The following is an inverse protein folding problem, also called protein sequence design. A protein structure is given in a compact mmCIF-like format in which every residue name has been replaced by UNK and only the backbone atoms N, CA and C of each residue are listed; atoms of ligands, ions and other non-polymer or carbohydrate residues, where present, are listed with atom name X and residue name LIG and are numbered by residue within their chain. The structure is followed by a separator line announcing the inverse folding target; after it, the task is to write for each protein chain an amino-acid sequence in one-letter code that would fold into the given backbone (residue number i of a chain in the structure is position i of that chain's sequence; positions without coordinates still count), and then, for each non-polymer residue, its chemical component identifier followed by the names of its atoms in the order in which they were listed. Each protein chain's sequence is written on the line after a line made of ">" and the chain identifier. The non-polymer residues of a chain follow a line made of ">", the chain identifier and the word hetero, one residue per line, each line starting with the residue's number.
data_IF_523050773084
#
_entry.id   IF_523050773084
#
_cell.length_a   1.000
_cell.length_b   1.000
_cell.length_c   1.000
_cell.angle_alpha   90.00
_cell.angle_beta   90.00
_cell.angle_gamma   90.00
#
_symmetry.space_group_name_H-M   'P 1'
#
loop_
_entity.id
_entity.type
_entity.pdbx_description
1 polymer ?
#
# COMPACT_ATOMS: atom_id res chain seq x y z
N UNK A 1 -11.24 -8.17 -4.14
CA UNK A 1 -10.35 -7.97 -4.76
C UNK A 1 -9.91 -6.52 -4.47
N UNK A 2 -9.02 -6.09 -3.99
CA UNK A 2 -8.67 -4.46 -4.06
C UNK A 2 -8.02 -4.45 -5.28
N UNK A 3 -8.53 -2.31 -5.84
CA UNK A 3 -7.41 -1.81 -6.35
C UNK A 3 -6.15 -1.66 -6.26
N UNK A 4 -5.64 -1.41 -8.05
CA UNK A 4 -4.39 -0.77 -7.74
C UNK A 4 -3.97 0.43 -6.82
N UNK A 5 -3.16 0.85 -6.62
CA UNK A 5 -2.33 1.37 -5.46
C UNK A 5 -2.04 2.74 -6.70
N UNK A 6 -1.81 3.80 -6.59
CA UNK A 6 -1.49 4.95 -7.13
C UNK A 6 -0.44 5.95 -6.50
N UNK A 7 0.19 6.69 -6.85
CA UNK A 7 0.90 7.48 -6.06
C UNK A 7 0.15 8.60 -5.10
N UNK A 8 -0.61 9.21 -5.96
CA UNK A 8 -1.44 10.41 -5.24
C UNK A 8 -2.87 9.83 -3.89
N UNK A 9 -2.84 8.30 -3.89
CA UNK A 9 -3.52 7.51 -2.34
C UNK A 9 -2.89 8.11 -1.71
N UNK A 10 -3.66 8.47 -0.19
CA UNK A 10 -3.23 8.94 0.75
C UNK A 10 -2.78 7.86 1.77
N UNK A 11 -1.63 8.30 2.84
CA UNK A 11 -1.06 6.66 3.38
C UNK A 11 -2.36 5.96 3.93
N UNK A 12 -3.13 6.80 4.49
CA UNK A 12 -4.40 5.98 5.36
C UNK A 12 -5.30 5.39 4.01
N UNK A 13 -5.74 5.54 3.12
CA UNK A 13 -6.54 5.05 2.26
C UNK A 13 -5.83 3.37 2.03
N UNK A 14 -4.21 3.91 1.70
CA UNK A 14 -3.78 2.67 1.45
C UNK A 14 -3.74 1.76 2.67
N UNK A 15 -3.53 2.23 3.92
CA UNK A 15 -3.96 1.66 5.19
C UNK A 15 -5.01 0.57 5.20
N UNK A 16 -6.37 1.60 4.95
CA UNK A 16 -7.43 1.03 4.96
C UNK A 16 -7.92 0.08 4.16
N UNK A 17 -7.07 -0.78 3.12
CA UNK A 17 -7.24 -1.13 2.25
C UNK A 17 -7.12 -2.75 2.91
N UNK A 18 -6.12 -3.15 3.17
CA UNK A 18 -5.77 -4.58 4.26
C UNK A 18 -4.48 -4.28 4.89
N UNK A 19 -4.64 -4.87 6.26
CA UNK A 19 -3.62 -5.43 7.24
C UNK A 19 -2.21 -5.21 6.93
N UNK A 20 -1.82 -6.13 5.53
CA UNK A 20 -0.62 -6.35 4.89
C UNK A 20 0.31 -5.16 4.15
N UNK A 21 -0.61 -4.25 4.16
CA UNK A 21 -0.56 -2.74 2.93
C UNK A 21 0.24 -2.29 4.29
N UNK A 22 -0.50 -1.93 5.68
CA UNK A 22 -0.40 -1.17 6.51
C UNK A 22 0.99 -1.87 6.72
N UNK A 23 1.19 -3.04 7.42
CA UNK A 23 2.89 -3.55 7.68
C UNK A 23 3.74 -3.40 6.31
N UNK A 24 3.44 -3.55 5.25
CA UNK A 24 4.13 -2.95 3.91
C UNK A 24 5.36 -1.63 4.36
N UNK A 25 4.04 -0.52 4.50
CA UNK A 25 4.02 0.99 4.99
C UNK A 25 4.81 0.76 5.91
N UNK A 26 4.83 0.12 7.20
CA UNK A 26 5.65 0.38 8.23
C UNK A 26 7.48 -0.02 8.23
N UNK A 27 7.14 -0.81 6.78
CA UNK A 27 8.67 -1.83 6.54
C UNK A 27 9.29 -0.37 5.57
N UNK A 28 8.68 0.31 4.93
CA UNK A 28 9.23 1.95 4.41
C UNK A 28 9.65 2.46 5.53
N UNK A 29 9.33 2.54 6.40
CA UNK A 29 9.40 3.16 7.82
C UNK A 29 8.06 4.56 7.54
N UNK A 30 7.54 4.30 7.20
CA UNK A 30 6.73 5.48 7.23
C UNK A 30 5.70 6.36 8.44
N UNK A 31 5.60 7.00 9.00
CA UNK A 31 5.82 7.48 10.42
C UNK A 31 3.55 7.87 10.16
N UNK A 32 3.04 6.69 10.11
CA UNK A 32 1.73 6.20 10.19
C UNK A 32 0.97 6.80 11.09
N UNK A 33 1.49 7.37 12.23
CA UNK A 33 0.49 8.10 12.87
C UNK A 33 0.80 9.61 12.74
N UNK A 34 1.43 10.44 11.88
CA UNK A 34 1.61 11.58 11.36
C UNK A 34 1.07 12.37 9.84
N UNK A 35 1.55 11.28 9.04
CA UNK A 35 1.32 11.79 7.58
C UNK A 35 0.17 10.75 6.90
N UNK A 36 -0.82 10.44 7.71
CA UNK A 36 -2.11 9.58 7.59
C UNK A 36 -2.66 10.06 6.44
N UNK A 37 -2.70 11.45 5.98
CA UNK A 37 -3.52 12.02 5.03
C UNK A 37 -2.63 12.73 3.92
N UNK A 38 -1.32 12.72 4.26
CA UNK A 38 -0.24 12.95 3.10
C UNK A 38 -0.52 11.94 1.89
N UNK A 39 -0.33 12.23 0.67
CA UNK A 39 0.02 11.69 -0.64
C UNK A 39 1.25 10.32 -0.26
N UNK A 40 0.75 9.71 -1.02
CA UNK A 40 2.16 8.75 -0.95
C UNK A 40 3.35 9.04 -1.51
N UNK A 41 3.05 9.61 -2.24
CA UNK A 41 4.26 10.85 -3.10
C UNK A 41 5.03 11.62 -2.31
N UNK A 42 4.13 12.43 -1.47
CA UNK A 42 4.41 13.53 -0.70
C UNK A 42 5.57 12.62 0.34
N UNK A 43 4.91 11.94 1.19
CA UNK A 43 5.09 10.84 1.94
C UNK A 43 6.68 10.60 1.96
N UNK A 44 6.88 9.78 0.29
CA UNK A 44 8.42 9.22 -0.04
C UNK A 44 9.45 10.35 -0.46
N UNK A 45 8.51 11.53 -0.70
CA UNK A 45 9.53 12.82 -1.12
C UNK A 45 10.25 13.37 0.19
N UNK A 46 9.61 13.48 1.51
CA UNK A 46 9.61 13.52 3.13
C UNK A 46 10.94 12.68 3.44
N UNK A 47 10.68 11.61 2.99
CA UNK A 47 11.66 10.48 3.44
C UNK A 47 13.18 10.11 2.27
N UNK A 48 12.85 10.73 1.13
CA UNK A 48 13.90 10.36 -0.26
C UNK A 48 13.47 9.25 -0.37
N UNK A 49 12.40 8.74 -0.39
CA UNK A 49 12.04 7.15 -1.21
C UNK A 49 11.79 7.77 -2.16
N UNK A 50 12.07 6.40 -3.16
CA UNK A 50 12.01 6.60 -4.66
C UNK A 50 9.96 5.97 -4.77
N UNK A 51 9.11 6.98 -5.10
CA UNK A 51 7.78 6.65 -4.59
C UNK A 51 7.19 5.58 -6.36
N UNK A 52 8.05 5.19 -7.19
CA UNK A 52 7.82 4.58 -8.17
C UNK A 52 8.22 3.16 -7.55
N UNK A 53 9.06 2.86 -6.70
CA UNK A 53 9.68 1.75 -6.66
C UNK A 53 8.89 1.43 -5.28
N UNK A 54 8.02 2.39 -4.33
CA UNK A 54 7.07 2.04 -3.49
C UNK A 54 5.86 1.60 -4.23
N UNK A 55 5.59 2.50 -4.75
CA UNK A 55 3.56 1.86 -5.52
C UNK A 55 4.19 0.47 -6.18
N UNK A 56 5.24 0.55 -6.82
CA UNK A 56 4.97 -1.17 -7.67
C UNK A 56 5.50 -2.07 -6.36
N UNK A 57 6.13 -1.94 -5.08
CA UNK A 57 6.49 -2.83 -4.18
C UNK A 57 4.61 -3.08 -3.38
N UNK A 58 4.10 -2.02 -3.08
CA UNK A 58 2.70 -2.06 -2.70
C UNK A 58 1.40 -3.02 -3.56
N UNK A 59 1.69 -2.99 -4.67
CA UNK A 59 1.31 -3.10 -5.83
C UNK A 59 1.20 -5.11 -5.86
N UNK A 60 2.89 -5.14 -5.72
CA UNK A 60 2.83 -6.90 -5.87
C UNK A 60 2.21 -7.07 -3.84
N UNK A 61 1.83 -6.56 -3.38
CA UNK A 61 1.48 -7.22 -1.98
C UNK A 61 -0.13 -7.08 -2.36
N UNK A 62 -0.49 -5.95 -3.32
CA UNK A 62 -2.28 -6.30 -3.61
C UNK A 62 -2.47 -7.21 -4.36
N UNK A 63 -1.95 -7.45 -5.54
CA UNK A 63 -1.58 -8.85 -6.14
C UNK A 63 -1.49 -10.51 -5.44
N UNK A 64 -0.68 -10.15 -4.38
CA UNK A 64 -0.40 -11.51 -3.29
C UNK A 64 -2.16 -11.57 -2.88
N UNK A 65 -2.48 -10.62 -2.50
CA UNK A 65 -3.97 -10.86 -1.32
C UNK A 65 -4.91 -11.00 -2.24
N UNK A 66 -5.23 -10.36 -3.74
CA UNK A 66 -6.24 -10.79 -4.74
C UNK A 66 -6.67 -12.14 -5.43
N UNK A 67 -4.65 -12.65 -5.18
CA UNK A 67 -4.49 -14.00 -5.63
C UNK A 67 -5.11 -14.78 -4.59
N UNK A 68 -4.78 -14.79 -3.70
CA UNK A 68 -5.40 -15.78 -2.52
C UNK A 68 -6.63 -15.53 -2.21
N UNK A 69 -7.36 -13.94 -2.44
CA UNK A 69 -8.89 -14.31 -2.56
C UNK A 69 -9.44 -14.93 -3.09
N UNK A 70 -8.77 -14.50 -4.50
CA UNK A 70 -9.43 -15.79 -5.84
C UNK A 70 -9.38 -17.07 -5.67
N UNK A 71 -8.20 -17.78 -4.81
CA UNK A 71 -8.36 -19.28 -4.30
C UNK A 71 -8.93 -19.78 -3.82
N UNK A 72 -9.17 -18.75 -2.68
CA UNK A 72 -10.31 -19.27 -1.76
C UNK A 72 -12.05 -19.23 -2.05
N UNK A 73 -11.89 -18.48 -3.25
CA UNK A 73 -13.79 -17.96 -4.04
C UNK A 73 -13.52 -19.24 -5.27
N UNK A 74 -12.09 -19.96 -5.24
CA UNK A 74 -12.32 -21.14 -5.88
C UNK A 74 -12.54 -22.15 -5.38
N UNK A 75 -12.60 -22.45 -4.13
CA UNK A 75 -12.62 -23.16 -3.26
C UNK A 75 -13.89 -23.67 -2.48
N UNK A 76 -14.57 -22.83 -2.62
CA UNK A 76 -16.08 -22.61 -2.06
C UNK A 76 -17.05 -23.04 -2.78
#
# INVERSE_FOLDING_TARGET
>A
MLPEINENMSLKEIMDMDNKLFDALKNFGFDICCAKMSSLKDSCKDKGLNVKVVVNKLNEVVEEINYIEKLIAENE
#
